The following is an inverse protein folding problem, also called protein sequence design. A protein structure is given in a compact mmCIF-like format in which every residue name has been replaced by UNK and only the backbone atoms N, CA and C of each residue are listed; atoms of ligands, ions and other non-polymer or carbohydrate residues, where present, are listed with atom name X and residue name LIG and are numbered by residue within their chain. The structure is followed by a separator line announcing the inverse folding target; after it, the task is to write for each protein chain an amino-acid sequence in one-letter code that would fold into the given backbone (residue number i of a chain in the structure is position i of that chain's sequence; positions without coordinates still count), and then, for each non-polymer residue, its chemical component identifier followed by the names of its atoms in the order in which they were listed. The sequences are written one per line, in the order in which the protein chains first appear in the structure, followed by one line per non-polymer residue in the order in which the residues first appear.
data_IF_283794690838
#
_entry.id   IF_283794690838
#
_cell.length_a   1.000
_cell.length_b   1.000
_cell.length_c   1.000
_cell.angle_alpha   90.00
_cell.angle_beta   90.00
_cell.angle_gamma   90.00
#
_symmetry.space_group_name_H-M   'P 1'
#
loop_
_entity.id
_entity.type
_entity.pdbx_description
1 polymer ?
#
# COMPACT_ATOMS: atom_id res chain seq x y z
N UNK A 1 65.57 -27.95 -57.58
CA UNK A 1 64.30 -27.26 -58.20
C UNK A 1 63.95 -25.94 -56.89
N UNK A 2 63.13 -24.95 -56.89
CA UNK A 2 62.83 -23.49 -55.86
C UNK A 2 62.23 -24.05 -54.96
N UNK A 3 62.43 -23.79 -53.90
CA UNK A 3 61.67 -24.04 -52.64
C UNK A 3 60.71 -22.65 -52.24
N UNK A 4 59.80 -22.37 -52.49
CA UNK A 4 58.65 -21.07 -51.76
C UNK A 4 58.13 -21.71 -50.34
N UNK A 5 58.68 -20.53 -49.12
CA UNK A 5 58.35 -20.67 -48.15
C UNK A 5 56.96 -19.64 -47.73
N UNK A 6 55.92 -20.51 -47.90
CA UNK A 6 54.84 -19.77 -47.53
C UNK A 6 54.37 -19.52 -45.95
N UNK A 7 54.73 -18.00 -45.31
CA UNK A 7 54.35 -18.09 -44.15
C UNK A 7 52.59 -17.77 -43.79
N UNK A 8 52.29 -18.11 -42.64
CA UNK A 8 51.10 -17.84 -42.14
C UNK A 8 51.16 -16.73 -41.41
N UNK A 9 50.39 -15.62 -41.64
CA UNK A 9 50.01 -14.40 -41.05
C UNK A 9 49.63 -13.74 -41.88
N UNK A 10 48.42 -13.38 -42.31
CA UNK A 10 47.70 -12.08 -43.37
C UNK A 10 46.42 -11.90 -43.02
N UNK A 11 46.02 -10.37 -42.27
CA UNK A 11 45.03 -10.09 -41.40
C UNK A 11 43.75 -10.22 -42.01
N UNK A 12 42.73 -10.83 -41.15
CA UNK A 12 41.59 -11.26 -41.48
C UNK A 12 40.52 -9.50 -41.30
N UNK A 13 40.16 -9.09 -42.28
CA UNK A 13 39.63 -8.04 -42.75
C UNK A 13 38.30 -8.24 -41.85
N UNK A 14 38.11 -7.59 -40.87
CA UNK A 14 37.41 -7.13 -39.81
C UNK A 14 35.76 -6.92 -40.31
N UNK A 15 34.37 -7.37 -40.31
CA UNK A 15 33.33 -6.93 -40.81
C UNK A 15 32.98 -5.60 -40.37
N UNK A 16 33.04 -5.02 -41.54
CA UNK A 16 32.21 -3.36 -41.22
C UNK A 16 30.84 -3.38 -40.42
N UNK A 17 31.61 -2.56 -38.70
CA UNK A 17 30.26 -2.31 -37.78
C UNK A 17 29.72 -0.93 -38.46
N UNK A 18 28.49 -1.32 -38.67
CA UNK A 18 27.56 -0.62 -39.29
C UNK A 18 27.34 0.32 -38.05
N UNK A 19 27.43 1.55 -38.23
CA UNK A 19 27.67 2.70 -37.57
C UNK A 19 26.02 2.97 -37.28
N UNK A 20 25.57 2.73 -35.98
CA UNK A 20 23.89 3.45 -35.46
C UNK A 20 24.31 4.84 -35.33
N UNK A 21 23.02 5.31 -35.90
CA UNK A 21 23.30 6.57 -35.14
C UNK A 21 23.07 7.10 -33.97
N UNK A 22 23.76 8.35 -33.49
CA UNK A 22 23.25 8.62 -31.52
C UNK A 22 22.09 8.16 -31.44
N UNK A 23 21.91 7.02 -30.17
CA UNK A 23 20.86 6.89 -29.89
C UNK A 23 20.19 7.51 -28.96
N UNK A 24 19.41 8.90 -29.62
CA UNK A 24 18.30 9.00 -29.02
C UNK A 24 17.70 8.33 -27.75
N UNK A 25 17.52 8.19 -26.65
CA UNK A 25 17.07 8.27 -25.31
C UNK A 25 15.38 8.63 -25.67
N UNK A 26 14.72 7.85 -26.28
CA UNK A 26 13.56 7.83 -26.96
C UNK A 26 13.00 6.66 -26.02
N UNK A 27 12.68 5.67 -24.88
CA UNK A 27 11.91 5.15 -24.82
C UNK A 27 10.70 4.98 -25.74
N UNK A 28 10.82 3.32 -26.76
CA UNK A 28 10.14 3.65 -27.50
C UNK A 28 8.14 3.51 -26.88
N UNK A 29 7.37 4.54 -26.88
CA UNK A 29 6.32 4.25 -26.50
C UNK A 29 5.27 3.21 -27.44
N UNK A 30 6.19 1.83 -27.12
CA UNK A 30 5.28 0.55 -28.38
C UNK A 30 4.02 0.43 -27.79
N UNK A 31 3.21 0.90 -26.82
CA UNK A 31 1.84 0.47 -26.23
C UNK A 31 1.14 1.63 -26.64
N UNK A 32 -0.39 1.33 -26.98
CA UNK A 32 -1.40 2.55 -27.48
C UNK A 32 -1.46 2.78 -26.40
N UNK A 33 -2.28 4.15 -26.31
CA UNK A 33 -2.50 5.36 -25.59
C UNK A 33 -3.87 4.88 -24.70
N UNK A 34 -4.97 3.92 -25.33
CA UNK A 34 -5.27 3.17 -24.71
C UNK A 34 -4.79 2.44 -22.92
N UNK A 35 -3.52 2.15 -23.36
CA UNK A 35 -2.83 1.46 -22.23
C UNK A 35 -1.99 1.91 -21.80
N UNK A 36 -2.61 3.41 -21.69
CA UNK A 36 -1.48 4.69 -20.12
C UNK A 36 -2.90 4.91 -19.62
N UNK A 37 -3.34 4.92 -18.54
CA UNK A 37 -4.34 5.41 -17.39
C UNK A 37 -4.32 6.83 -17.97
N UNK A 38 -3.08 7.78 -17.91
CA UNK A 38 -3.01 9.23 -17.18
C UNK A 38 -3.58 9.21 -19.01
N UNK A 39 -3.03 8.89 -20.36
CA UNK A 39 -3.01 9.55 -21.62
C UNK A 39 -4.34 9.36 -22.54
N UNK A 40 -5.20 7.41 -21.91
CA UNK A 40 -6.37 7.21 -22.16
C UNK A 40 -7.72 8.02 -21.81
N UNK A 41 -7.45 7.61 -20.28
CA UNK A 41 -9.03 8.00 -19.52
C UNK A 41 -9.08 9.47 -19.09
N UNK A 42 -7.73 10.33 -18.98
CA UNK A 42 -7.85 11.07 -18.51
C UNK A 42 -7.48 12.37 -19.47
N UNK A 43 -6.83 12.52 -20.95
CA UNK A 43 -6.87 13.47 -21.78
C UNK A 43 -7.27 14.97 -21.40
N UNK A 44 -9.13 14.61 -21.35
CA UNK A 44 -9.61 15.87 -21.67
C UNK A 44 -10.30 15.88 -20.19
N UNK A 45 -9.61 15.31 -19.02
CA UNK A 45 -10.11 15.43 -17.59
C UNK A 45 -9.52 15.88 -16.87
N UNK A 46 -9.70 16.49 -15.64
CA UNK A 46 -8.75 16.98 -14.03
C UNK A 46 -8.13 15.60 -13.94
N UNK A 47 -6.69 16.33 -13.33
CA UNK A 47 -5.82 15.09 -13.13
C UNK A 47 -6.30 14.58 -12.35
N UNK A 48 -5.92 13.10 -12.07
CA UNK A 48 -6.58 12.00 -11.40
C UNK A 48 -6.18 12.49 -9.92
N UNK A 49 -6.87 12.14 -8.48
CA UNK A 49 -6.54 11.90 -7.76
C UNK A 49 -6.31 11.09 -6.95
N UNK A 50 -4.82 10.72 -7.01
CA UNK A 50 -4.23 9.59 -6.35
C UNK A 50 -3.76 9.74 -4.91
N UNK A 51 -4.49 8.10 -4.26
CA UNK A 51 -4.29 8.09 -2.87
C UNK A 51 -3.17 6.30 -2.74
N UNK A 52 -3.09 6.56 -1.66
CA UNK A 52 -1.57 5.88 -1.02
C UNK A 52 -2.10 4.70 -0.15
N UNK A 53 -1.52 3.78 -0.03
CA UNK A 53 -1.59 2.86 0.91
C UNK A 53 -0.53 2.10 0.89
N UNK A 54 -0.38 1.74 2.43
CA UNK A 54 0.63 1.16 2.87
C UNK A 54 0.88 0.01 4.01
N UNK A 55 1.85 -1.25 3.83
CA UNK A 55 1.66 -1.88 5.09
C UNK A 55 3.32 -2.37 5.52
N UNK A 56 3.94 -2.26 6.61
CA UNK A 56 5.09 -2.09 7.49
C UNK A 56 4.93 -2.73 9.03
N UNK A 57 6.15 -3.22 9.43
CA UNK A 57 6.57 -3.16 10.97
C UNK A 57 5.84 -4.23 11.23
N UNK A 58 4.85 -3.82 12.55
CA UNK A 58 4.06 -4.88 13.16
C UNK A 58 2.64 -4.58 12.53
N UNK A 59 2.26 -5.32 11.64
CA UNK A 59 1.92 -4.47 10.59
C UNK A 59 1.05 -3.25 10.72
N UNK A 60 1.91 -2.44 10.61
CA UNK A 60 1.32 -0.57 10.71
C UNK A 60 0.67 -0.60 9.17
N UNK A 61 -1.16 -0.58 8.99
CA UNK A 61 -1.47 -0.12 8.14
C UNK A 61 -1.54 1.20 8.05
N UNK A 62 -1.21 2.19 6.96
CA UNK A 62 -2.23 3.26 6.25
C UNK A 62 -3.05 2.94 5.41
N UNK A 63 -3.77 3.30 5.61
CA UNK A 63 -5.19 2.61 4.34
C UNK A 63 -5.44 4.00 3.33
N UNK A 64 -5.75 3.89 2.46
CA UNK A 64 -6.27 4.73 0.90
C UNK A 64 -7.18 6.01 1.64
N UNK A 65 -7.46 6.53 2.79
CA UNK A 65 -7.74 7.12 3.45
C UNK A 65 -7.07 8.13 4.52
N UNK A 66 -5.96 7.51 4.42
CA UNK A 66 -4.68 7.96 5.84
C UNK A 66 -5.20 7.79 7.33
N UNK A 67 -5.84 6.42 7.31
CA UNK A 67 -6.05 5.93 8.75
C UNK A 67 -5.03 5.02 8.98
N UNK A 68 -4.57 5.58 10.36
CA UNK A 68 -3.39 4.96 10.09
C UNK A 68 -3.92 3.41 11.70
N UNK A 69 -3.28 2.19 11.48
CA UNK A 69 -3.39 1.02 12.37
C UNK A 69 -2.50 0.34 12.51
N UNK A 70 -1.98 -0.38 13.91
CA UNK A 70 -1.50 -1.39 13.99
C UNK A 70 -2.14 -2.25 14.52
N UNK A 71 -2.33 -3.55 13.50
CA UNK A 71 -2.63 -4.54 13.09
C UNK A 71 -1.76 -6.13 13.52
N UNK A 72 -2.85 -6.78 14.09
CA UNK A 72 -2.45 -8.44 14.07
C UNK A 72 -2.21 -9.42 13.10
N UNK A 73 -3.29 -9.04 12.37
CA UNK A 73 -4.03 -9.92 11.40
C UNK A 73 -3.22 -10.64 10.51
N UNK A 74 -2.89 -11.99 12.01
CA UNK A 74 -2.00 -13.29 11.51
C UNK A 74 -2.80 -13.85 10.31
N UNK A 75 -1.81 -14.24 9.36
CA UNK A 75 -2.18 -15.51 8.26
C UNK A 75 -2.51 -14.66 7.51
N UNK A 76 -3.39 -14.92 6.11
CA UNK A 76 -3.60 -14.72 5.03
C UNK A 76 -4.63 -13.40 4.64
N UNK A 77 -4.18 -11.79 4.58
CA UNK A 77 -5.30 -11.10 4.42
C UNK A 77 -5.22 -10.48 2.95
N UNK A 78 -6.43 -10.29 2.88
CA UNK A 78 -6.25 -9.27 1.46
C UNK A 78 -6.03 -7.41 1.93
N UNK A 79 -5.10 -7.37 1.29
CA UNK A 79 -4.72 -5.61 1.10
C UNK A 79 -5.87 -5.08 0.07
N UNK A 80 -5.97 -5.15 -1.26
CA UNK A 80 -6.95 -4.78 -2.17
C UNK A 80 -7.43 -6.06 -3.00
N UNK A 81 -8.53 -5.59 -3.07
CA UNK A 81 -9.19 -6.09 -3.69
C UNK A 81 -10.38 -5.68 -4.82
N UNK A 82 -10.09 -5.09 -5.90
CA UNK A 82 -11.15 -4.39 -7.23
C UNK A 82 -11.20 -5.06 -8.50
N UNK A 83 -11.57 -4.75 -9.62
CA UNK A 83 -11.82 -5.12 -10.61
C UNK A 83 -10.41 -5.44 -11.56
N UNK A 84 -9.46 -4.81 -10.58
CA UNK A 84 -8.22 -4.80 -11.46
C UNK A 84 -6.61 -5.77 -10.85
N UNK A 85 -6.90 -5.58 -9.68
CA UNK A 85 -5.88 -5.82 -8.68
C UNK A 85 -6.58 -6.46 -7.13
N UNK A 86 -5.66 -7.29 -7.38
CA UNK A 86 -5.82 -8.24 -6.21
C UNK A 86 -4.40 -7.93 -5.36
N UNK A 87 -4.28 -7.74 -3.86
CA UNK A 87 -2.83 -8.15 -3.46
C UNK A 87 -3.51 -8.58 -1.90
N UNK A 88 -2.58 -10.04 -1.81
CA UNK A 88 -2.76 -10.70 -0.62
C UNK A 88 -1.30 -10.54 0.21
N UNK A 89 -1.70 -10.48 1.46
CA UNK A 89 -0.44 -10.86 2.17
C UNK A 89 -0.50 -11.76 3.37
N UNK A 90 0.69 -12.47 4.22
CA UNK A 90 0.87 -13.13 4.88
C UNK A 90 1.39 -12.60 6.02
N UNK A 91 0.88 -12.41 7.16
CA UNK A 91 1.41 -12.11 8.45
C UNK A 91 2.03 -13.19 9.44
N UNK A 92 3.05 -13.35 9.73
CA UNK A 92 3.91 -14.44 10.92
C UNK A 92 3.87 -13.63 12.19
N UNK A 93 3.93 -14.30 12.75
CA UNK A 93 4.30 -13.61 14.25
C UNK A 93 6.17 -13.36 14.44
N UNK A 94 6.28 -12.50 15.11
CA UNK A 94 8.02 -12.26 15.15
C UNK A 94 8.75 -13.38 16.12
N UNK A 95 7.79 -13.40 16.94
CA UNK A 95 7.92 -14.45 18.35
C UNK A 95 7.18 -15.03 18.59
N UNK A 96 7.53 -16.58 18.59
CA UNK A 96 6.53 -17.45 19.25
C UNK A 96 5.46 -17.21 20.26
N UNK A 97 4.25 -17.10 19.95
CA UNK A 97 3.44 -17.01 21.24
C UNK A 97 3.07 -15.17 21.36
N UNK A 98 4.28 -14.28 20.50
CA UNK A 98 3.72 -12.70 20.67
C UNK A 98 2.40 -12.46 20.06
N UNK A 99 1.70 -11.17 19.94
CA UNK A 99 1.04 -10.95 19.41
C UNK A 99 1.30 -9.88 18.14
N UNK A 100 2.64 -10.17 18.16
CA UNK A 100 3.43 -8.97 17.04
C UNK A 100 3.79 -9.80 15.62
N UNK A 101 3.06 -9.46 14.70
CA UNK A 101 3.66 -9.98 13.48
C UNK A 101 4.37 -9.52 12.60
N UNK A 102 4.88 -9.82 11.38
CA UNK A 102 4.82 -9.44 10.35
C UNK A 102 5.10 -9.62 8.89
N UNK A 103 4.95 -9.06 7.59
CA UNK A 103 4.79 -9.60 6.47
C UNK A 103 6.13 -10.64 6.01
N UNK A 104 5.69 -11.48 5.92
CA UNK A 104 6.37 -12.99 5.70
C UNK A 104 6.30 -13.21 4.04
N UNK A 105 4.69 -13.39 3.56
CA UNK A 105 5.07 -13.26 2.05
C UNK A 105 3.91 -12.22 1.64
N UNK A 106 3.80 -12.15 0.09
CA UNK A 106 3.17 -10.93 -0.85
C UNK A 106 3.10 -11.62 -1.89
N UNK A 107 1.77 -11.65 -2.29
CA UNK A 107 1.28 -11.59 -3.95
C UNK A 107 0.28 -10.64 -3.78
N UNK A 108 0.74 -10.40 -5.33
CA UNK A 108 -0.16 -9.28 -6.27
C UNK A 108 -0.49 -10.30 -7.71
N UNK A 109 -1.96 -9.94 -7.63
CA UNK A 109 -2.27 -10.68 -9.05
C UNK A 109 -2.78 -9.01 -9.92
N UNK A 110 -2.56 -8.95 -10.98
CA UNK A 110 -2.56 -7.78 -11.73
C UNK A 110 -4.14 -8.60 -12.79
N UNK A 111 -5.03 -8.65 -13.07
CA UNK A 111 -6.05 -9.19 -13.90
C UNK A 111 -5.83 -8.61 -14.81
N UNK A 112 -6.57 -9.37 -15.71
CA UNK A 112 -6.29 -8.67 -17.45
C UNK A 112 -7.02 -8.00 -17.64
N UNK A 113 -6.59 -7.31 -18.50
CA UNK A 113 -7.49 -5.58 -19.20
C UNK A 113 -7.70 -5.65 -20.48
N UNK A 114 -8.27 -5.98 -21.18
CA UNK A 114 -8.46 -5.05 -22.68
C UNK A 114 -7.13 -6.31 -23.36
N UNK A 115 -6.77 -4.78 -24.27
CA UNK A 115 -5.29 -5.70 -25.37
C UNK A 115 -4.32 -5.23 -24.31
N UNK A 116 -4.23 -4.96 -23.43
CA UNK A 116 -2.85 -4.40 -22.47
C UNK A 116 -2.31 -5.37 -22.21
N UNK A 117 -2.81 -5.89 -20.98
CA UNK A 117 -2.09 -6.53 -20.24
C UNK A 117 -2.42 -8.35 -19.81
N UNK A 118 -1.93 -9.15 -20.00
CA UNK A 118 -2.87 -10.28 -19.70
C UNK A 118 -2.53 -10.52 -18.09
N UNK A 119 -3.02 -11.56 -17.32
CA UNK A 119 -2.71 -11.83 -16.27
C UNK A 119 -1.30 -12.06 -15.62
N UNK A 120 -0.64 -11.25 -14.30
CA UNK A 120 0.21 -11.50 -13.95
C UNK A 120 0.19 -11.61 -12.67
N UNK A 121 1.21 -12.73 -12.27
CA UNK A 121 1.31 -13.13 -10.39
C UNK A 121 2.76 -12.37 -10.17
N UNK A 122 3.03 -11.65 -9.30
CA UNK A 122 3.97 -11.46 -8.58
C UNK A 122 4.29 -12.07 -7.50
N UNK A 123 4.75 -12.62 -6.89
CA UNK A 123 5.37 -12.95 -4.94
C UNK A 123 6.27 -12.84 -4.90
N UNK A 124 6.49 -12.68 -3.95
CA UNK A 124 7.98 -11.95 -2.65
C UNK A 124 7.55 -12.89 -1.57
N UNK A 125 8.47 -13.49 -0.58
CA UNK A 125 8.74 -13.99 0.44
C UNK A 125 9.93 -13.42 1.28
N UNK A 126 9.84 -13.43 2.86
CA UNK A 126 10.70 -13.48 3.13
C UNK A 126 12.25 -14.35 2.91
N UNK A 127 13.16 -13.21 2.11
CA UNK A 127 14.48 -13.63 1.55
C UNK A 127 14.47 -13.60 0.44
N UNK A 128 13.43 -13.74 0.05
CA UNK A 128 13.20 -13.76 -2.08
C UNK A 128 12.05 -12.43 -2.29
N UNK A 129 13.39 -11.36 -2.72
CA UNK A 129 11.70 -10.31 -3.63
C UNK A 129 12.78 -10.50 -4.87
N UNK A 130 12.26 -11.08 -6.21
CA UNK A 130 12.19 -11.54 -7.25
C UNK A 130 12.00 -9.93 -8.03
N UNK A 131 13.02 -9.47 -9.10
CA UNK A 131 12.90 -8.38 -10.27
C UNK A 131 12.04 -9.08 -11.83
N UNK A 132 10.81 -10.05 -11.19
CA UNK A 132 10.15 -10.28 -12.30
C UNK A 132 8.71 -10.74 -11.38
N UNK A 133 7.77 -11.43 -12.56
CA UNK A 133 6.66 -11.84 -12.65
C UNK A 133 6.80 -13.84 -12.21
N UNK A 134 5.64 -14.14 -11.66
CA UNK A 134 6.36 -15.42 -11.45
C UNK A 134 6.28 -17.05 -12.55
N UNK A 135 6.28 -16.06 -14.15
CA UNK A 135 6.79 -16.52 -15.20
C UNK A 135 7.74 -16.14 -15.55
N UNK A 136 8.60 -15.23 -14.92
CA UNK A 136 10.39 -14.86 -15.05
C UNK A 136 9.88 -13.65 -15.67
N UNK A 137 8.92 -13.60 -16.30
CA UNK A 137 8.85 -11.99 -17.63
C UNK A 137 8.70 -10.92 -16.32
N UNK A 138 9.30 -9.47 -16.89
CA UNK A 138 9.54 -8.29 -16.32
C UNK A 138 8.30 -7.27 -16.69
N UNK A 139 7.27 -7.99 -17.71
CA UNK A 139 6.48 -6.98 -18.29
C UNK A 139 5.08 -7.72 -18.20
N UNK A 140 3.72 -6.56 -18.90
CA UNK A 140 2.70 -7.21 -18.72
C UNK A 140 2.88 -8.98 -20.19
N UNK A 141 3.62 -9.07 -20.75
CA UNK A 141 3.68 -10.02 -21.59
C UNK A 141 3.64 -10.06 -22.97
N UNK A 142 3.15 -10.40 -24.04
CA UNK A 142 3.79 -10.20 -25.59
C UNK A 142 3.17 -8.80 -26.28
N UNK A 143 2.13 -8.61 -25.81
CA UNK A 143 1.02 -7.91 -26.55
C UNK A 143 1.25 -6.27 -26.89
N UNK A 144 0.80 -5.50 -27.51
CA UNK A 144 1.38 -4.08 -27.93
C UNK A 144 1.38 -3.33 -26.27
N UNK A 145 0.91 -3.55 -25.70
CA UNK A 145 0.76 -3.16 -24.10
C UNK A 145 1.72 -3.61 -23.05
N UNK A 146 2.39 -4.60 -23.48
CA UNK A 146 3.14 -5.55 -22.46
C UNK A 146 4.06 -4.64 -21.98
N UNK A 147 4.50 -3.09 -22.20
CA UNK A 147 5.33 -1.87 -21.41
C UNK A 147 4.34 -1.21 -20.55
N UNK A 148 2.73 -1.52 -20.43
CA UNK A 148 2.38 -1.07 -20.09
C UNK A 148 2.23 -1.39 -17.98
N UNK A 149 2.71 -2.61 -17.82
CA UNK A 149 3.35 -3.30 -16.94
C UNK A 149 4.51 -3.67 -17.06
N UNK A 150 5.31 -2.92 -16.10
CA UNK A 150 6.98 -3.25 -15.75
C UNK A 150 7.21 -3.62 -14.17
N UNK A 151 8.26 -4.60 -13.86
CA UNK A 151 8.98 -4.58 -12.95
C UNK A 151 9.84 -4.12 -12.77
N UNK A 152 10.76 -3.00 -12.25
CA UNK A 152 12.13 -2.77 -11.92
C UNK A 152 12.72 -2.70 -10.61
N UNK A 153 13.90 -3.34 -10.67
CA UNK A 153 14.66 -3.78 -9.08
C UNK A 153 15.57 -2.41 -9.35
N UNK A 154 15.42 -2.26 -7.88
CA UNK A 154 15.67 -0.11 -7.51
C UNK A 154 17.08 -0.76 -6.67
N UNK A 155 17.12 -1.84 -5.75
CA UNK A 155 18.03 -2.19 -5.16
C UNK A 155 18.09 -4.13 -4.97
N UNK A 156 18.97 -4.22 -5.59
CA UNK A 156 18.94 -5.83 -5.85
C UNK A 156 19.04 -6.58 -4.19
N UNK A 157 17.62 -7.47 -4.52
CA UNK A 157 17.10 -8.42 -3.83
C UNK A 157 15.98 -7.46 -2.43
N UNK A 158 16.49 -6.22 -2.94
CA UNK A 158 15.62 -5.43 -1.39
C UNK A 158 14.86 -4.23 -1.80
N UNK A 159 14.23 -4.01 -2.85
CA UNK A 159 13.53 -3.08 -3.23
C UNK A 159 13.47 -3.19 -5.02
N UNK A 160 11.65 -3.26 -4.91
CA UNK A 160 11.45 -3.53 -6.44
C UNK A 160 10.29 -2.59 -6.74
N UNK A 161 9.79 -2.01 -7.69
CA UNK A 161 8.95 -1.44 -8.04
C UNK A 161 8.36 -1.77 -9.10
N UNK A 162 6.95 -2.13 -8.97
CA UNK A 162 6.33 -2.63 -10.18
C UNK A 162 4.82 -1.28 -10.86
N UNK A 163 5.10 -0.85 -11.98
CA UNK A 163 4.61 0.42 -12.67
C UNK A 163 3.29 -0.54 -13.23
N UNK A 164 2.22 0.05 -12.78
CA UNK A 164 0.94 -0.89 -13.79
C UNK A 164 0.18 0.51 -14.38
N UNK A 165 0.77 0.96 -15.42
CA UNK A 165 0.94 2.64 -16.02
C UNK A 165 -1.14 2.17 -16.74
N UNK A 166 -1.44 1.38 -16.78
CA UNK A 166 -2.42 0.89 -17.80
C UNK A 166 -3.63 1.34 -16.69
N UNK A 167 -3.44 1.03 -15.42
CA UNK A 167 -4.34 1.20 -14.45
C UNK A 167 -3.90 2.56 -13.24
N UNK A 168 -2.93 3.40 -13.57
CA UNK A 168 -2.41 4.96 -13.26
C UNK A 168 -1.39 4.50 -11.70
N UNK A 169 -0.87 2.59 -11.50
CA UNK A 169 -0.82 2.34 -10.42
C UNK A 169 0.63 1.83 -10.34
N UNK A 170 1.46 2.41 -8.76
CA UNK A 170 2.10 2.35 -8.77
C UNK A 170 3.10 1.41 -7.07
N UNK A 171 3.28 0.13 -7.47
CA UNK A 171 3.82 -0.72 -5.73
C UNK A 171 5.16 -0.65 -6.00
N UNK A 172 5.35 -0.58 -4.52
CA UNK A 172 6.84 -0.77 -3.99
C UNK A 172 6.42 -2.02 -3.05
N UNK A 173 8.06 -2.56 -3.22
CA UNK A 173 7.62 -3.56 -2.47
C UNK A 173 9.25 -3.65 -1.93
N UNK A 174 9.44 -3.54 -0.65
CA UNK A 174 10.54 -3.71 -0.05
C UNK A 174 11.58 -5.10 1.00
N UNK A 175 12.25 -5.78 1.03
CA UNK A 175 12.55 -6.49 1.79
C UNK A 175 13.45 -5.77 3.33
N UNK A 176 12.98 -5.42 4.74
CA UNK A 176 14.04 -5.31 5.03
C UNK A 176 14.28 -6.20 6.43
N UNK A 177 15.73 -6.25 6.30
CA UNK A 177 15.36 -7.43 7.63
C UNK A 177 15.02 -8.70 6.78
N UNK A 178 14.05 -9.34 7.41
CA UNK A 178 13.47 -10.23 6.92
C UNK A 178 11.81 -10.29 6.59
N UNK A 179 11.85 -9.08 6.59
CA UNK A 179 9.82 -9.30 6.47
C UNK A 179 10.22 -8.25 5.45
N UNK A 180 8.68 -8.24 4.91
CA UNK A 180 8.35 -7.35 3.69
C UNK A 180 7.52 -6.07 4.36
N UNK A 181 8.04 -5.16 2.96
CA UNK A 181 7.21 -4.07 3.57
C UNK A 181 6.11 -3.69 1.90
N UNK A 182 5.18 -3.13 1.83
CA UNK A 182 4.22 -2.82 0.81
C UNK A 182 3.93 -1.45 1.11
N UNK A 183 4.24 -1.12 -0.04
CA UNK A 183 3.40 0.70 -0.75
C UNK A 183 2.55 0.64 -1.81
N UNK A 184 1.31 1.24 -2.05
CA UNK A 184 0.78 1.61 -3.29
C UNK A 184 0.60 3.22 -3.55
N UNK A 185 0.37 3.54 -4.71
CA UNK A 185 0.00 4.46 -5.10
C UNK A 185 -1.44 4.20 -6.40
N UNK A 186 -2.17 4.46 -6.27
CA UNK A 186 -3.63 4.09 -6.87
C UNK A 186 -4.56 5.37 -7.14
N UNK A 187 -5.34 5.70 -8.38
CA UNK A 187 -6.05 6.71 -8.51
C UNK A 187 -7.51 6.12 -7.30
N UNK A 188 -7.88 6.80 -7.10
CA UNK A 188 -9.31 6.76 -6.45
C UNK A 188 -9.94 5.92 -7.34
N UNK A 189 -10.84 6.23 -8.07
CA UNK A 189 -11.80 5.42 -9.28
C UNK A 189 -11.35 4.28 -9.46
N UNK A 190 -9.84 4.11 -9.18
CA UNK A 190 -9.39 2.55 -9.73
C UNK A 190 -9.78 1.38 -7.78
N UNK A 191 -9.41 2.21 -7.16
CA UNK A 191 -9.54 1.82 -5.40
C UNK A 191 -10.95 1.74 -5.53
N UNK A 192 -12.05 2.28 -6.06
CA UNK A 192 -13.32 2.62 -5.50
C UNK A 192 -14.14 1.30 -6.54
N UNK A 193 -13.74 1.04 -7.90
CA UNK A 193 -14.03 0.04 -8.80
C UNK A 193 -13.66 -1.29 -8.05
N UNK A 194 -14.61 -1.79 -7.05
CA UNK A 194 -14.55 -3.15 -6.23
C UNK A 194 -15.68 -3.94 -6.98
N UNK A 195 -16.06 -4.77 -7.01
CA UNK A 195 -16.71 -5.57 -7.65
C UNK A 195 -17.94 -5.91 -7.35
N UNK A 196 -18.04 -6.23 -6.04
CA UNK A 196 -18.94 -6.48 -5.45
C UNK A 196 -19.31 -5.44 -3.65
N UNK A 197 -19.71 -4.23 -4.27
CA UNK A 197 -20.55 -3.06 -3.48
C UNK A 197 -20.98 -3.83 -2.57
N UNK A 198 -21.90 -4.65 -2.29
CA UNK A 198 -22.88 -4.97 -1.37
C UNK A 198 -22.07 -6.38 -0.33
N UNK A 199 -20.77 -6.62 -1.13
CA UNK A 199 -20.58 -7.63 -0.15
C UNK A 199 -19.44 -6.77 0.97
N UNK A 200 -19.32 -7.62 2.48
CA UNK A 200 -18.92 -6.90 3.31
C UNK A 200 -16.61 -7.48 3.02
N UNK A 201 -17.13 -8.00 2.42
CA UNK A 201 -15.23 -7.95 1.79
C UNK A 201 -14.16 -7.06 2.57
N UNK A 202 -13.41 -7.77 3.21
CA UNK A 202 -12.63 -7.59 4.06
C UNK A 202 -11.28 -6.74 3.18
N UNK A 203 -11.00 -5.84 2.75
CA UNK A 203 -9.87 -5.29 1.99
C UNK A 203 -9.48 -4.18 2.69
N UNK A 204 -7.85 -4.66 3.25
CA UNK A 204 -7.17 -3.70 4.30
C UNK A 204 -7.11 -2.26 4.03
N UNK A 205 -6.62 -1.91 2.53
CA UNK A 205 -6.17 -0.77 2.50
C UNK A 205 -7.79 0.25 2.12
N UNK A 206 -9.06 -0.53 1.90
CA UNK A 206 -9.75 0.48 1.93
C UNK A 206 -10.29 0.68 3.15
N UNK A 207 -10.70 -0.90 4.14
CA UNK A 207 -11.52 -0.28 5.30
C UNK A 207 -11.13 -0.56 6.43
N UNK A 208 -9.92 -0.64 6.43
CA UNK A 208 -8.68 -0.64 7.38
C UNK A 208 -8.76 -1.99 8.06
N UNK A 209 -8.17 -2.69 9.39
CA UNK A 209 -8.58 -3.97 9.87
C UNK A 209 -9.99 -4.02 10.90
N UNK A 210 -10.47 -5.16 11.15
CA UNK A 210 -11.65 -5.42 11.81
C UNK A 210 -10.60 -4.85 13.23
N UNK A 211 -12.04 -4.48 13.65
CA UNK A 211 -11.81 -4.18 15.42
C UNK A 211 -10.92 -5.07 16.39
N UNK A 212 -11.31 -6.78 15.88
CA UNK A 212 -11.09 -7.65 16.74
C UNK A 212 -9.43 -7.93 16.38
N UNK A 213 -8.82 -7.08 15.34
CA UNK A 213 -7.66 -7.37 14.95
C UNK A 213 -6.74 -6.28 15.23
N UNK A 214 -7.06 -5.22 15.43
CA UNK A 214 -6.81 -4.01 16.40
C UNK A 214 -5.59 -4.01 17.39
N UNK A 215 -4.79 -3.41 17.20
CA UNK A 215 -3.58 -3.36 18.34
C UNK A 215 -3.80 -2.15 19.32
N UNK A 216 -4.33 -1.75 20.34
CA UNK A 216 -4.52 -0.75 20.86
C UNK A 216 -3.09 -0.37 21.65
N UNK A 217 -1.80 0.11 20.93
CA UNK A 217 -0.85 0.53 21.39
C UNK A 217 -0.21 1.24 22.96
N UNK A 218 -1.66 2.05 23.06
CA UNK A 218 -1.26 2.61 24.20
C UNK A 218 -2.01 1.63 25.43
N UNK A 219 -3.15 0.65 25.52
CA UNK A 219 -3.47 -0.27 26.22
C UNK A 219 -2.35 -1.52 26.46
N UNK A 220 -1.53 -1.91 25.31
CA UNK A 220 -0.94 -3.16 25.41
C UNK A 220 0.31 -2.81 26.21
N UNK A 221 0.54 -1.66 26.74
CA UNK A 221 1.06 -1.53 27.89
C UNK A 221 2.97 -1.56 27.34
N UNK A 222 4.03 -1.53 28.21
CA UNK A 222 5.14 -2.07 27.97
C UNK A 222 5.60 -3.84 28.17
N UNK A 223 4.73 -4.56 27.01
CA UNK A 223 4.92 -6.04 27.63
C UNK A 223 5.48 -6.49 28.77
N UNK A 224 5.48 -7.17 29.52
CA UNK A 224 6.20 -8.17 30.24
C UNK A 224 7.55 -8.31 30.17
N UNK A 225 8.52 -7.30 30.49
CA UNK A 225 9.56 -7.11 30.04
C UNK A 225 10.55 -8.75 30.12
N UNK A 226 10.45 -8.90 29.09
CA UNK A 226 11.99 -9.99 28.94
C UNK A 226 12.81 -9.53 29.04
N UNK A 227 14.07 -10.76 29.45
CA UNK A 227 15.19 -9.62 30.08
C UNK A 227 16.13 -9.02 28.28
N UNK A 228 15.72 -9.08 27.57
CA UNK A 228 15.71 -8.86 25.78
C UNK A 228 15.17 -7.55 25.58
N UNK A 229 13.89 -7.03 26.78
CA UNK A 229 13.29 -5.84 25.91
C UNK A 229 13.75 -4.53 26.02
N UNK A 230 13.76 -4.24 24.37
CA UNK A 230 14.36 -2.54 24.51
C UNK A 230 13.94 -1.73 25.57
N UNK A 231 14.61 -0.64 26.48
CA UNK A 231 14.42 0.06 26.91
C UNK A 231 13.29 1.29 26.77
N UNK A 232 12.24 2.12 26.59
CA UNK A 232 11.72 2.81 25.84
C UNK A 232 12.48 4.17 25.24
N UNK A 233 13.45 4.34 26.46
CA UNK A 233 14.02 5.63 26.06
C UNK A 233 15.11 5.28 25.05
N UNK A 234 15.85 3.60 25.08
CA UNK A 234 16.71 3.14 24.08
C UNK A 234 15.92 3.19 22.37
N UNK A 235 14.65 2.66 22.70
CA UNK A 235 13.73 2.30 21.68
C UNK A 235 13.78 3.78 20.63
N UNK A 236 13.16 5.02 22.10
CA UNK A 236 12.88 6.25 21.10
C UNK A 236 14.06 6.84 20.44
N UNK A 237 15.02 6.53 21.17
CA UNK A 237 16.44 7.44 20.77
C UNK A 237 17.36 6.58 19.37
N UNK A 238 16.72 5.34 19.32
CA UNK A 238 16.87 5.13 18.04
C UNK A 238 16.23 4.85 16.73
N UNK A 239 15.19 5.27 17.39
CA UNK A 239 13.97 5.41 16.04
C UNK A 239 14.27 6.91 15.68
N UNK A 240 14.60 7.91 16.79
CA UNK A 240 14.76 9.29 16.43
C UNK A 240 15.81 9.82 15.78
N UNK A 241 16.91 8.59 15.17
CA UNK A 241 18.28 8.54 14.20
C UNK A 241 17.68 9.04 12.82
N UNK A 242 16.20 8.24 12.82
CA UNK A 242 15.73 7.97 11.27
C UNK A 242 14.62 8.68 10.74
N UNK A 243 14.10 9.17 12.06
CA UNK A 243 12.65 9.30 12.36
C UNK A 243 12.59 10.68 13.20
N UNK A 244 12.66 12.10 12.44
CA UNK A 244 12.98 12.77 13.39
C UNK A 244 11.89 13.54 13.86
N UNK A 245 10.88 13.41 13.43
CA UNK A 245 9.57 14.00 13.47
C UNK A 245 8.31 12.90 14.32
N UNK A 246 7.96 13.56 15.30
CA UNK A 246 7.53 12.32 16.04
C UNK A 246 6.05 11.89 16.00
N UNK A 247 5.51 12.08 14.36
CA UNK A 247 4.57 11.29 14.30
C UNK A 247 4.12 9.87 14.03
N UNK A 248 2.54 9.48 13.64
CA UNK A 248 2.64 8.01 13.73
C UNK A 248 4.25 7.38 13.34
N UNK A 249 4.63 7.12 12.09
CA UNK A 249 5.47 6.15 11.59
C UNK A 249 6.86 6.55 12.90
N UNK A 250 7.16 7.42 13.47
CA UNK A 250 7.91 7.44 14.79
C UNK A 250 7.33 6.68 15.78
N UNK A 251 6.19 6.70 16.27
CA UNK A 251 5.18 5.95 17.01
C UNK A 251 5.16 3.92 17.15
N UNK A 252 5.02 4.21 15.24
CA UNK A 252 4.89 2.83 15.17
C UNK A 252 6.61 1.95 15.03
N UNK A 253 7.61 3.15 15.04
CA UNK A 253 8.93 2.36 14.94
C UNK A 253 9.42 2.10 16.80
N UNK A 254 8.65 2.93 17.46
CA UNK A 254 8.77 3.06 18.87
C UNK A 254 8.24 1.33 18.97
N UNK A 255 7.11 1.73 19.06
CA UNK A 255 5.98 0.34 19.77
C UNK A 255 6.83 -1.15 18.88
N UNK A 256 7.33 -1.34 17.35
CA UNK A 256 7.71 -2.10 16.93
C UNK A 256 9.23 -2.84 17.61
N UNK A 257 9.58 -1.96 18.15
CA UNK A 257 11.18 -2.07 19.36
C UNK A 257 10.68 -2.39 20.45
N UNK A 258 9.70 -1.98 21.01
CA UNK A 258 9.00 -2.41 22.29
C UNK A 258 9.18 -3.89 22.32
N UNK A 259 8.27 -4.59 21.40
CA UNK A 259 7.49 -5.63 21.11
C UNK A 259 8.57 -6.69 20.79
N UNK A 260 9.31 -6.13 19.98
CA UNK A 260 10.08 -7.21 18.73
C UNK A 260 11.75 -7.28 19.63
N UNK A 261 11.87 -6.08 19.61
CA UNK A 261 13.64 -6.02 20.02
C UNK A 261 14.24 -6.14 19.09
N UNK A 262 13.71 -5.92 17.70
CA UNK A 262 14.22 -6.30 16.28
C UNK A 262 14.36 -4.47 15.85
N UNK A 263 15.81 -4.45 15.67
CA UNK A 263 16.31 -2.69 15.60
C UNK A 263 16.03 -2.71 13.98
N UNK A 264 15.47 -3.67 13.02
CA UNK A 264 15.79 -3.62 11.56
C UNK A 264 13.87 -3.31 11.01
N UNK A 265 13.33 -3.14 12.22
CA UNK A 265 12.13 -2.54 12.37
C UNK A 265 11.73 -1.12 12.07
N UNK A 266 12.95 0.21 12.91
CA UNK A 266 13.80 1.18 12.44
C UNK A 266 13.39 1.58 11.14
N UNK A 267 14.33 0.42 10.15
CA UNK A 267 14.49 0.99 8.84
C UNK A 267 12.49 0.75 8.21
N UNK A 268 11.73 -0.22 8.28
CA UNK A 268 11.18 -0.60 8.48
C UNK A 268 9.79 0.60 7.99
N UNK A 269 9.94 1.20 9.46
CA UNK A 269 8.96 2.83 9.24
C UNK A 269 9.69 3.77 9.11
N UNK A 270 10.86 3.77 8.72
CA UNK A 270 11.76 4.50 7.91
C UNK A 270 11.64 4.58 6.45
N UNK A 271 11.68 3.47 5.48
CA UNK A 271 10.87 3.20 4.32
C UNK A 271 9.67 3.68 4.20
N UNK A 272 8.86 3.45 4.71
CA UNK A 272 7.59 3.61 4.63
C UNK A 272 7.11 5.19 4.53
N UNK A 273 7.59 5.98 5.59
CA UNK A 273 7.81 7.41 5.33
C UNK A 273 8.52 7.31 3.93
N UNK A 274 9.57 7.04 3.15
CA UNK A 274 10.08 7.38 1.88
C UNK A 274 9.09 6.79 0.72
N UNK A 275 8.59 5.62 1.29
CA UNK A 275 7.73 5.45 -0.01
C UNK A 275 6.52 6.02 -0.39
N UNK A 276 5.71 6.63 1.31
CA UNK A 276 4.54 7.56 1.47
C UNK A 276 5.13 9.31 0.95
N UNK A 277 6.22 9.72 0.98
CA UNK A 277 7.18 10.82 0.28
C UNK A 277 6.97 10.97 -1.06
N UNK A 278 6.97 9.84 -1.77
CA UNK A 278 7.48 9.36 -3.04
C UNK A 278 5.97 9.28 -3.66
N UNK A 279 4.99 8.58 -3.16
CA UNK A 279 3.64 7.94 -3.59
C UNK A 279 2.78 8.95 -3.34
N UNK A 280 2.77 9.57 -2.01
CA UNK A 280 1.42 10.23 -1.89
C UNK A 280 1.26 11.55 -2.92
N UNK A 281 -0.27 12.41 -3.21
CA UNK A 281 0.19 13.46 -3.80
C UNK A 281 0.01 14.66 -3.11
N UNK A 282 -0.85 14.30 -1.84
CA UNK A 282 -0.76 15.38 -0.78
C UNK A 282 0.54 15.41 0.09
N UNK A 283 1.53 16.07 -0.15
CA UNK A 283 2.67 16.07 0.36
C UNK A 283 2.21 16.55 2.04
N UNK A 284 1.71 17.66 2.43
CA UNK A 284 0.95 18.04 3.34
C UNK A 284 0.46 16.76 4.69
N UNK A 285 0.20 15.96 3.62
CA UNK A 285 -0.48 14.43 4.31
C UNK A 285 0.49 13.47 4.89
N UNK A 286 1.97 13.78 4.29
CA UNK A 286 3.38 12.94 4.30
C UNK A 286 3.02 12.54 5.73
N UNK A 287 3.30 13.96 6.92
CA UNK A 287 3.26 13.04 8.42
C UNK A 287 1.58 13.05 9.07
N UNK A 288 1.76 12.34 9.62
CA UNK A 288 0.72 12.18 10.61
C UNK A 288 0.57 12.51 12.46
N UNK A 289 -0.58 12.96 12.46
CA UNK A 289 -0.17 13.44 13.86
C UNK A 289 -1.52 12.87 14.71
N UNK A 290 -1.38 12.23 15.40
CA UNK A 290 -2.65 11.61 16.21
C UNK A 290 -3.08 10.44 15.39
N UNK A 291 -3.76 9.74 16.68
CA UNK A 291 -4.48 8.66 16.11
C UNK A 291 -6.14 9.13 15.70
N UNK A 292 -6.40 9.09 14.53
CA UNK A 292 -8.12 9.25 13.71
C UNK A 292 -8.64 7.98 14.66
N UNK A 293 -8.72 8.40 15.69
CA UNK A 293 -10.37 7.65 16.62
C UNK A 293 -11.18 7.85 15.81
N UNK A 294 -11.85 7.08 15.03
CA UNK A 294 -12.97 7.29 14.21
C UNK A 294 -13.82 7.30 16.13
N UNK A 295 -14.46 8.69 16.02
CA UNK A 295 -15.88 8.41 17.48
C UNK A 295 -16.90 7.55 16.66
N UNK A 296 -17.15 6.23 17.15
CA UNK A 296 -18.14 5.65 16.72
C UNK A 296 -19.73 6.79 16.53
N UNK A 297 -20.13 6.12 15.60
CA UNK A 297 -21.13 7.81 15.18
C UNK A 297 -21.83 8.63 15.74
N UNK A 298 -21.68 9.75 15.61
CA UNK A 298 -22.20 10.84 16.32
C UNK A 298 -24.12 10.53 16.64
N UNK A 299 -23.98 10.43 17.83
CA UNK A 299 -24.91 10.98 18.94
C UNK A 299 -25.32 12.11 19.33
N UNK A 300 -25.70 12.75 18.44
CA UNK A 300 -25.62 14.40 18.92
C UNK A 300 -26.11 14.31 20.44
N UNK A 301 -25.05 15.33 21.35
CA UNK A 301 -25.83 15.66 22.82
C UNK A 301 -26.57 15.54 22.83
N UNK A 302 -27.75 14.92 23.60
CA UNK A 302 -29.25 15.12 23.95
C UNK A 302 -28.82 16.21 25.14
N UNK A 303 -29.21 17.48 24.64
CA UNK A 303 -29.21 18.56 25.54
C UNK A 303 -30.29 18.06 26.71
N UNK A 304 -29.69 18.57 27.86
CA UNK A 304 -30.89 18.12 29.51
C UNK A 304 -32.08 18.82 29.36
N UNK A 305 -33.21 18.17 28.87
CA UNK A 305 -34.50 18.43 28.74
C UNK A 305 -35.19 18.64 30.29
N UNK A 306 -35.12 20.25 30.18
CA UNK A 306 -35.73 20.47 31.56
C UNK A 306 -36.13 21.72 31.97
N UNK A 307 -37.12 22.63 32.55
CA UNK A 307 -38.96 21.99 32.53
C UNK A 307 -39.75 23.21 31.68
N UNK A 308 -40.42 22.57 31.03
CA UNK A 308 -41.68 23.66 31.41
C UNK A 308 -42.90 23.13 31.60
N UNK A 309 -43.72 24.08 32.16
CA UNK A 309 -45.26 23.60 33.03
C UNK A 309 -46.33 23.65 31.92
N UNK A 310 -47.03 22.25 32.82
CA UNK A 310 -48.07 22.33 32.18
C UNK A 310 -49.17 23.14 32.31
N UNK A 311 -49.87 23.69 31.09
CA UNK A 311 -51.09 24.94 31.21
C UNK A 311 -52.23 23.60 30.78
N UNK A 312 -52.98 23.21 32.00
CA UNK A 312 -54.35 22.63 31.25
C UNK A 312 -54.91 23.66 31.14
N UNK A 313 -55.44 23.40 29.81
CA UNK A 313 -57.09 24.11 29.56
C UNK A 313 -57.97 23.34 29.85
N UNK A 314 -58.83 23.66 30.41
CA UNK A 314 -60.14 22.45 30.70
C UNK A 314 -61.42 22.69 29.01
N UNK A 315 -61.22 21.43 29.07
CA UNK A 315 -62.37 21.52 27.61
C UNK A 315 -64.07 22.01 28.32
N UNK A 316 -64.44 22.52 27.90
CA UNK A 316 -66.03 23.19 28.14
C UNK A 316 -67.02 21.83 27.69
N UNK A 317 -67.56 21.28 28.44
CA UNK A 317 -68.69 20.76 27.95
C UNK A 317 -69.82 20.93 27.13
N UNK A 318 -70.35 20.79 25.92
CA UNK A 318 -71.55 21.02 25.42
C UNK A 318 -72.89 20.30 26.07
N UNK A 319 -74.09 20.87 26.34
CA UNK A 319 -75.29 20.31 25.85
C UNK A 319 -75.74 20.77 24.90
N UNK A 320 -76.81 19.72 24.38
CA UNK A 320 -78.12 19.78 23.22
C UNK A 320 -78.95 20.75 22.99
N UNK A 321 -79.62 21.23 22.48
CA UNK A 321 -80.85 20.49 21.65
C UNK A 321 -81.20 21.95 20.86
N UNK A 322 -82.39 21.95 20.29
CA UNK A 322 -82.43 21.92 18.65
C UNK A 322 -83.24 22.58 17.76
N UNK A 323 -83.36 23.15 16.90
CA UNK A 323 -84.31 23.64 15.82
C UNK A 323 -84.78 25.08 15.83
N UNK A 324 -84.85 25.84 14.73
CA UNK A 324 -85.58 26.38 13.86
C UNK A 324 -85.58 26.57 12.23
N UNK A 325 -85.96 25.58 11.94
CA UNK A 325 -87.05 25.86 10.55
C UNK A 325 -87.15 24.41 10.45
#
# INVERSE_FOLDING_TARGET
MSQHNCSKDGPTSQPRVRTLPPGDSQERSDSPETCHYERGFHKHAAAPNYTHCGLFGDPHLRTFTDRFQTCKVQGAWPLIDNAYLNVQVTNTPVLPGSAATATSKLTIIFKSFQECVEQKVYQAEMGELPAAFADGSRNGGDKHGASSLQIAEKVSGQHVEIQARYIGTTIVVRQVGRYLTFAVRMPQEVVEAVEDRDSQGLYLCLRGCPLSQQIDVQAAGPAPATPEAFPYEAAAAKCKEKLPVEDLYYQACVFDLLTTGDVNFTLAAYYALEDVRMLHSHKDRLHLFGRTRELPGGAAPRLPRGPWPLLAALGLLLPLLPELR
#
